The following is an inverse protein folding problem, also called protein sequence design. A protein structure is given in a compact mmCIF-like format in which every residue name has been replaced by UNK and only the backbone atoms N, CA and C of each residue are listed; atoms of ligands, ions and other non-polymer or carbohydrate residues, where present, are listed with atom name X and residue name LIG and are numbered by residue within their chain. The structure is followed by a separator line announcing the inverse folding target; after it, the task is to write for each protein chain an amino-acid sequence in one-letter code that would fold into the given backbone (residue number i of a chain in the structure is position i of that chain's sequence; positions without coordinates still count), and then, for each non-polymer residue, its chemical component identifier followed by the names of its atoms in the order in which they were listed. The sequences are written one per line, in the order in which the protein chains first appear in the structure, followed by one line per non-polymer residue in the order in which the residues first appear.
data_IF_188459628845
#
_entry.id   IF_188459628845
#
_cell.length_a   1.000
_cell.length_b   1.000
_cell.length_c   1.000
_cell.angle_alpha   90.00
_cell.angle_beta   90.00
_cell.angle_gamma   90.00
#
_symmetry.space_group_name_H-M   'P 1'
#
loop_
_entity.id
_entity.type
_entity.pdbx_description
1 polymer ?
#
# COMPACT_ATOMS: atom_id res chain seq x y z
N UNK A 1 28.34 -33.34 55.32
CA UNK A 1 27.68 -32.54 54.96
C UNK A 1 28.59 -31.81 54.20
N UNK A 2 28.93 -31.97 52.26
CA UNK A 2 30.49 -32.16 51.78
C UNK A 2 30.27 -30.19 51.23
N UNK A 3 31.74 -30.12 51.29
CA UNK A 3 32.52 -29.00 50.36
C UNK A 3 32.45 -29.17 49.12
N UNK A 4 31.94 -28.36 47.93
CA UNK A 4 32.80 -28.39 47.47
C UNK A 4 32.54 -26.57 46.49
N UNK A 5 33.66 -25.92 46.44
CA UNK A 5 33.85 -24.97 45.63
C UNK A 5 34.15 -25.00 43.99
N UNK A 6 34.42 -24.77 42.79
CA UNK A 6 35.40 -23.62 42.28
C UNK A 6 35.40 -25.24 40.57
N UNK A 7 35.29 -24.48 39.56
CA UNK A 7 36.07 -24.46 38.33
C UNK A 7 35.50 -23.90 37.26
N UNK A 8 35.62 -22.72 36.53
CA UNK A 8 36.39 -22.89 35.80
C UNK A 8 36.99 -23.82 33.90
N UNK A 9 36.61 -22.46 33.15
CA UNK A 9 37.55 -22.75 31.93
C UNK A 9 36.11 -23.82 31.09
N UNK A 10 36.06 -23.68 29.55
CA UNK A 10 37.18 -23.67 28.17
C UNK A 10 36.46 -22.65 27.18
N UNK A 11 37.41 -21.73 26.81
CA UNK A 11 38.12 -21.22 25.18
C UNK A 11 36.94 -21.74 24.25
N UNK A 12 37.11 -21.22 23.32
CA UNK A 12 37.14 -21.43 21.66
C UNK A 12 35.60 -21.68 20.93
N UNK A 13 34.74 -20.62 20.28
CA UNK A 13 34.79 -20.78 18.89
C UNK A 13 34.77 -19.41 18.27
N UNK A 14 35.55 -18.56 17.94
CA UNK A 14 35.84 -18.01 16.59
C UNK A 14 36.10 -18.71 15.66
N UNK A 15 34.82 -18.80 14.43
CA UNK A 15 34.71 -18.50 13.28
C UNK A 15 33.68 -19.27 12.30
N UNK A 16 32.89 -17.83 11.78
CA UNK A 16 32.26 -17.58 10.29
C UNK A 16 30.61 -17.66 10.93
N UNK A 17 29.86 -16.79 10.10
CA UNK A 17 29.64 -16.44 8.68
C UNK A 17 28.30 -15.43 9.01
N UNK A 18 28.48 -14.16 8.57
CA UNK A 18 27.26 -13.79 8.34
C UNK A 18 26.06 -14.16 7.04
N UNK A 19 25.42 -15.08 8.07
CA UNK A 19 24.02 -15.67 7.42
C UNK A 19 23.01 -14.50 6.63
N UNK A 20 23.57 -14.11 5.64
CA UNK A 20 22.70 -13.72 4.46
C UNK A 20 22.38 -12.49 5.25
N UNK A 21 22.36 -11.44 5.04
CA UNK A 21 21.78 -10.05 5.17
C UNK A 21 21.02 -10.41 3.44
N UNK A 22 19.46 -10.84 3.62
CA UNK A 22 19.00 -10.98 2.29
C UNK A 22 19.00 -9.92 2.09
N UNK A 23 19.24 -9.15 1.99
CA UNK A 23 18.60 -7.96 0.90
C UNK A 23 17.35 -8.13 0.21
N UNK A 24 16.33 -7.83 0.73
CA UNK A 24 14.56 -8.43 0.63
C UNK A 24 15.01 -7.54 -0.71
N UNK A 25 15.45 -7.87 -2.30
CA UNK A 25 14.90 -7.35 -3.10
C UNK A 25 13.36 -6.41 -3.40
N UNK A 26 13.78 -5.46 -2.87
CA UNK A 26 12.65 -3.99 -3.20
C UNK A 26 12.16 -5.10 -4.37
N UNK A 27 10.85 -5.52 -4.48
CA UNK A 27 10.19 -6.35 -5.20
C UNK A 27 9.94 -5.33 -6.43
N UNK A 28 10.69 -4.83 -7.09
CA UNK A 28 10.63 -4.24 -8.27
C UNK A 28 9.11 -4.55 -9.42
N UNK A 29 7.95 -4.28 -8.50
CA UNK A 29 6.41 -4.58 -9.25
C UNK A 29 5.65 -3.20 -8.63
N UNK A 30 4.57 -3.05 -9.57
CA UNK A 30 3.49 -1.78 -9.05
C UNK A 30 2.40 -3.07 -8.51
N UNK A 31 2.01 -2.68 -7.23
CA UNK A 31 1.21 -2.97 -6.77
C UNK A 31 -0.24 -2.25 -6.76
N UNK A 32 -1.43 -2.80 -7.00
CA UNK A 32 -2.58 -2.26 -7.03
C UNK A 32 -3.43 -2.60 -6.08
N UNK A 33 -3.59 -2.37 -5.05
CA UNK A 33 -4.96 -2.73 -4.25
C UNK A 33 -6.77 -2.11 -4.31
N UNK A 34 -7.26 -3.65 -4.73
CA UNK A 34 -8.66 -2.89 -5.27
C UNK A 34 -9.22 -3.01 -3.88
N UNK A 35 -10.08 -2.14 -3.32
CA UNK A 35 -10.46 -1.68 -2.21
C UNK A 35 -12.01 -1.78 -2.70
N UNK A 36 -12.93 -2.29 -2.07
CA UNK A 36 -14.44 -1.83 -1.70
C UNK A 36 -14.95 -1.62 -0.51
N UNK A 37 -14.71 -0.25 0.15
CA UNK A 37 -15.99 -0.10 1.44
C UNK A 37 -17.29 -0.46 1.92
N UNK A 38 -17.93 -1.76 1.88
CA UNK A 38 -19.22 -1.99 1.32
C UNK A 38 -20.14 -1.32 2.39
N UNK A 39 -19.91 -1.73 3.94
CA UNK A 39 -20.96 -1.27 4.98
C UNK A 39 -20.01 -1.37 6.00
N UNK A 40 -20.73 -0.69 7.27
CA UNK A 40 -20.57 -0.68 8.33
C UNK A 40 -21.87 -0.79 9.56
N UNK A 41 -21.30 -1.48 10.63
CA UNK A 41 -22.30 -1.77 11.69
C UNK A 41 -22.01 -1.68 13.47
N UNK A 42 -22.74 -1.55 14.18
CA UNK A 42 -22.59 -1.42 15.42
C UNK A 42 -21.93 0.03 15.72
N UNK A 43 -22.21 1.13 14.69
CA UNK A 43 -21.50 2.12 15.44
C UNK A 43 -22.20 3.14 16.29
N UNK A 44 -21.58 3.89 17.56
CA UNK A 44 -22.03 4.96 18.26
C UNK A 44 -22.27 6.24 17.28
N UNK A 45 -23.23 6.24 16.76
CA UNK A 45 -23.12 7.63 15.93
C UNK A 45 -24.17 8.88 16.61
N UNK A 46 -23.79 9.79 16.15
CA UNK A 46 -25.07 10.95 17.25
C UNK A 46 -26.00 11.76 15.74
N UNK A 47 -25.76 11.19 14.08
CA UNK A 47 -26.06 11.18 12.96
C UNK A 47 -26.63 10.00 12.31
N UNK A 48 -27.10 10.27 11.42
CA UNK A 48 -27.67 8.82 10.17
C UNK A 48 -26.58 9.48 8.78
N UNK A 49 -25.66 10.07 8.95
CA UNK A 49 -24.80 10.68 7.86
C UNK A 49 -23.12 10.41 8.09
N UNK A 50 -22.66 9.31 6.90
CA UNK A 50 -21.37 8.83 7.48
C UNK A 50 -20.99 8.75 6.00
N UNK A 51 -18.91 9.23 6.42
CA UNK A 51 -18.36 8.39 4.98
C UNK A 51 -17.11 8.01 5.61
N UNK A 52 -16.02 7.09 4.94
CA UNK A 52 -14.80 6.87 5.60
C UNK A 52 -13.74 8.01 4.83
N UNK A 53 -12.58 7.78 5.50
CA UNK A 53 -11.10 8.60 5.09
C UNK A 53 -10.58 7.43 5.44
N UNK A 54 -9.95 7.44 3.96
CA UNK A 54 -9.39 5.88 3.56
C UNK A 54 -7.61 6.84 3.37
N UNK A 55 -6.68 6.29 4.24
CA UNK A 55 -4.94 6.34 4.09
C UNK A 55 -4.64 5.40 3.96
N UNK A 56 -3.54 5.64 2.80
CA UNK A 56 -2.68 4.48 2.22
C UNK A 56 -1.35 5.06 2.53
N UNK A 57 -0.04 4.13 3.30
CA UNK A 57 1.12 4.76 3.18
C UNK A 57 1.76 3.53 4.46
N UNK A 58 3.31 4.04 4.86
CA UNK A 58 4.11 3.10 5.48
C UNK A 58 4.11 3.04 7.25
N UNK A 59 2.80 4.10 7.62
CA UNK A 59 2.57 4.49 9.04
C UNK A 59 1.64 4.95 9.06
N UNK A 60 1.00 3.24 10.38
CA UNK A 60 -0.65 3.05 10.45
C UNK A 60 -1.00 4.82 11.06
N UNK A 61 -2.17 4.76 10.86
CA UNK A 61 -2.95 6.07 11.61
C UNK A 61 -3.92 5.43 12.75
N UNK A 62 -3.21 5.09 13.44
CA UNK A 62 -3.93 4.93 14.65
C UNK A 62 -4.52 5.44 15.76
N UNK A 63 -4.46 7.23 15.85
CA UNK A 63 -3.95 8.05 16.98
C UNK A 63 -5.02 9.58 16.22
N UNK A 64 -5.68 10.67 16.96
CA UNK A 64 -6.12 11.86 16.48
C UNK A 64 -7.56 11.46 16.13
N UNK A 65 -8.25 10.70 17.29
CA UNK A 65 -9.58 11.30 17.08
C UNK A 65 -10.16 12.15 17.76
N UNK A 66 -9.03 12.95 18.81
CA UNK A 66 -10.08 14.23 18.90
C UNK A 66 -10.21 15.95 18.07
N UNK A 67 -10.99 16.46 18.77
CA UNK A 67 -11.29 17.89 18.08
C UNK A 67 -9.87 18.56 17.48
N UNK A 68 -9.04 18.76 17.83
CA UNK A 68 -7.82 19.43 17.70
C UNK A 68 -7.08 19.03 17.09
N UNK A 69 -6.42 18.26 16.33
CA UNK A 69 -5.55 17.96 15.07
C UNK A 69 -5.51 17.78 13.99
N UNK A 70 -5.36 18.91 13.15
CA UNK A 70 -5.56 18.87 11.83
C UNK A 70 -4.07 17.68 11.40
N UNK A 71 -4.61 16.85 11.08
CA UNK A 71 -3.81 15.22 10.19
C UNK A 71 -2.56 16.32 9.73
N UNK A 72 -2.95 17.31 8.80
CA UNK A 72 -1.64 17.94 8.28
C UNK A 72 -0.51 18.44 8.98
N UNK A 73 -0.89 18.44 10.06
CA UNK A 73 0.49 18.64 11.30
C UNK A 73 1.50 17.29 11.63
N UNK A 74 0.77 16.35 11.73
CA UNK A 74 1.09 14.64 11.65
C UNK A 74 1.88 14.57 10.38
N UNK A 75 0.90 14.75 9.21
CA UNK A 75 2.13 14.00 7.81
C UNK A 75 3.22 15.17 7.46
N UNK A 76 3.21 16.71 8.23
CA UNK A 76 4.61 17.45 7.68
C UNK A 76 5.82 16.48 9.22
N UNK A 77 5.89 16.45 10.27
CA UNK A 77 5.84 15.64 11.37
C UNK A 77 6.78 14.27 11.02
N UNK A 78 6.54 13.57 10.31
CA UNK A 78 6.48 12.16 9.93
C UNK A 78 7.37 11.97 8.73
N UNK A 79 7.21 12.75 8.13
CA UNK A 79 7.79 12.48 6.56
C UNK A 79 7.06 11.51 5.68
N UNK A 80 5.83 11.21 6.49
CA UNK A 80 4.95 9.94 5.63
C UNK A 80 4.32 10.22 4.54
N UNK A 81 4.65 9.38 2.80
CA UNK A 81 3.59 9.83 2.17
C UNK A 81 2.35 9.05 2.01
N UNK A 82 1.69 9.09 2.76
CA UNK A 82 0.40 9.03 2.73
C UNK A 82 -0.88 9.61 1.50
N UNK A 83 -1.15 8.30 1.15
CA UNK A 83 -2.37 8.32 -0.19
C UNK A 83 -3.73 8.71 0.72
N UNK A 84 -4.55 9.77 0.36
CA UNK A 84 -5.61 10.19 0.87
C UNK A 84 -6.90 10.16 -0.26
N UNK A 85 -8.06 9.34 0.83
CA UNK A 85 -9.22 9.16 -0.62
C UNK A 85 -10.59 9.37 1.02
N UNK A 86 -11.45 9.19 0.29
CA UNK A 86 -12.66 8.96 0.79
C UNK A 86 -13.63 8.41 0.43
N UNK A 87 -14.30 8.49 1.23
CA UNK A 87 -16.12 7.65 0.70
C UNK A 87 -17.10 9.09 0.52
N UNK A 88 -18.03 8.79 -0.47
CA UNK A 88 -19.41 9.71 -0.37
C UNK A 88 -19.29 9.82 0.97
N UNK A 89 -20.70 11.08 1.36
CA UNK A 89 -21.31 10.64 2.48
C UNK A 89 -22.72 10.25 2.70
N UNK A 90 -22.69 9.40 3.13
CA UNK A 90 -24.16 8.34 2.78
C UNK A 90 -24.85 8.11 4.48
N UNK A 91 -26.49 8.95 3.91
CA UNK A 91 -27.80 8.81 4.50
C UNK A 91 -27.94 7.17 4.59
N UNK A 92 -28.20 6.76 6.31
CA UNK A 92 -28.48 5.50 6.94
C UNK A 92 -29.97 5.82 7.29
N UNK A 93 -30.44 4.55 7.19
CA UNK A 93 -32.27 4.34 8.12
C UNK A 93 -31.63 4.12 9.11
N UNK A 94 -30.80 4.02 9.58
CA UNK A 94 -30.43 3.60 11.33
C UNK A 94 -29.02 4.53 11.72
N UNK A 95 -28.83 4.67 12.77
CA UNK A 95 -27.90 6.05 13.20
C UNK A 95 -26.56 4.47 14.01
N UNK A 96 -26.87 3.19 13.34
CA UNK A 96 -25.79 1.86 13.99
C UNK A 96 -25.01 1.34 12.79
N UNK A 97 -25.78 1.35 11.75
CA UNK A 97 -25.36 0.99 10.40
C UNK A 97 -25.64 2.16 9.03
N UNK A 98 -24.86 1.57 8.23
CA UNK A 98 -24.51 2.67 6.86
C UNK A 98 -23.98 1.49 6.01
N UNK A 99 -24.32 1.46 4.53
CA UNK A 99 -23.96 0.84 3.19
C UNK A 99 -23.37 1.82 2.31
N UNK A 100 -21.87 1.49 1.84
CA UNK A 100 -21.43 2.84 0.72
C UNK A 100 -21.67 2.32 -0.23
N UNK A 101 -21.19 0.83 -0.48
CA UNK A 101 -20.60 0.13 -1.94
C UNK A 101 -19.74 0.77 -2.97
N UNK A 102 -18.76 1.44 -1.85
CA UNK A 102 -17.93 2.39 -2.99
C UNK A 102 -16.72 1.65 -3.15
N UNK A 103 -16.54 1.21 -4.76
CA UNK A 103 -14.61 0.90 -4.87
C UNK A 103 -14.08 1.81 -5.39
N UNK A 104 -12.51 1.69 -4.81
CA UNK A 104 -11.50 2.47 -5.08
C UNK A 104 -10.12 1.37 -5.59
N UNK A 105 -9.32 2.06 -6.71
CA UNK A 105 -8.49 1.32 -7.07
C UNK A 105 -6.69 2.19 -6.72
N UNK A 106 -6.37 1.67 -5.65
CA UNK A 106 -4.58 2.20 -5.07
C UNK A 106 -3.96 1.80 -5.39
N UNK A 107 -2.72 2.92 -5.59
CA UNK A 107 -1.32 2.28 -6.41
C UNK A 107 -0.75 2.03 -4.70
N UNK A 108 -0.05 0.77 -4.95
CA UNK A 108 0.36 0.54 -3.73
C UNK A 108 2.34 0.57 -3.79
N UNK A 109 3.05 0.82 -3.26
CA UNK A 109 4.08 1.04 -3.09
C UNK A 109 5.29 -0.30 -2.76
N UNK A 110 4.71 -0.19 -1.70
CA UNK A 110 5.30 -1.79 -1.17
C UNK A 110 4.26 -2.36 0.01
N UNK A 111 3.72 -3.20 -0.71
CA UNK A 111 2.53 -4.03 0.32
C UNK A 111 3.50 -4.75 1.70
N UNK A 112 4.60 -5.12 1.37
CA UNK A 112 4.95 -5.47 2.91
C UNK A 112 5.48 -4.29 4.09
N UNK A 113 5.73 -3.48 3.66
CA UNK A 113 5.71 -1.80 4.83
C UNK A 113 4.00 -0.94 4.72
N UNK A 114 3.65 -0.86 3.84
CA UNK A 114 2.45 -0.52 3.65
C UNK A 114 0.90 -0.72 4.47
N UNK A 115 0.13 0.18 4.80
CA UNK A 115 -0.94 0.07 5.74
C UNK A 115 -2.07 0.55 5.00
N UNK A 116 -2.96 -0.06 5.08
CA UNK A 116 -4.43 0.81 4.85
C UNK A 116 -4.94 1.33 6.10
N UNK A 117 -5.48 2.16 6.10
CA UNK A 117 -6.22 3.03 7.53
C UNK A 117 -7.36 3.17 7.30
N UNK A 118 -8.29 3.03 7.52
CA UNK A 118 -10.03 3.16 7.45
C UNK A 118 -10.74 4.25 8.71
N UNK A 119 -10.90 5.49 8.39
CA UNK A 119 -11.66 6.16 9.10
C UNK A 119 -13.34 6.26 9.01
N UNK A 120 -13.98 5.88 9.74
CA UNK A 120 -15.79 6.32 9.68
C UNK A 120 -15.96 7.38 10.66
N UNK A 121 -16.38 8.67 9.89
CA UNK A 121 -16.66 9.39 10.22
C UNK A 121 -18.08 9.26 9.92
N UNK A 122 -18.51 10.34 11.37
CA UNK A 122 -19.79 10.97 11.10
C UNK A 122 -20.04 12.08 10.99
N UNK A 123 -21.14 12.21 10.32
CA UNK A 123 -21.16 13.44 9.43
C UNK A 123 -22.05 14.14 9.79
N UNK A 124 -22.11 15.31 11.04
CA UNK A 124 -22.79 17.19 11.47
C UNK A 124 -22.56 17.77 10.92
N UNK A 125 -23.27 18.20 10.59
CA UNK A 125 -23.64 20.15 9.84
C UNK A 125 -22.23 21.07 10.10
N UNK A 126 -21.52 20.91 10.99
CA UNK A 126 -20.69 21.95 11.04
C UNK A 126 -19.35 20.84 11.50
N UNK A 127 -19.30 19.93 11.54
CA UNK A 127 -18.10 18.67 12.13
C UNK A 127 -18.49 17.30 11.98
N UNK A 128 -17.20 16.66 12.07
CA UNK A 128 -17.53 15.13 11.36
C UNK A 128 -16.82 14.26 12.37
N UNK A 129 -16.87 14.02 13.77
CA UNK A 129 -16.26 13.45 14.91
C UNK A 129 -16.40 12.05 14.22
N UNK A 130 -14.97 11.57 14.54
CA UNK A 130 -14.41 9.68 14.47
C UNK A 130 -15.03 8.90 15.28
N UNK A 131 -16.03 8.19 14.46
CA UNK A 131 -16.48 7.42 15.02
C UNK A 131 -15.62 5.78 15.51
N UNK A 132 -14.65 5.83 14.66
CA UNK A 132 -13.78 4.48 14.66
C UNK A 132 -12.59 4.19 13.51
N UNK A 133 -11.59 3.83 13.65
CA UNK A 133 -10.80 3.41 12.76
C UNK A 133 -10.54 2.30 12.38
N UNK A 134 -10.21 1.14 11.83
CA UNK A 134 -9.69 -0.08 11.29
C UNK A 134 -7.89 0.09 10.83
N UNK A 135 -7.39 -0.35 10.87
CA UNK A 135 -6.36 -0.68 10.44
C UNK A 135 -5.87 -2.27 9.94
N UNK A 136 -5.41 -2.23 8.36
CA UNK A 136 -5.13 -3.28 7.53
C UNK A 136 -3.66 -3.44 7.32
N UNK A 137 -3.26 -4.77 7.44
CA UNK A 137 -1.73 -4.36 7.06
C UNK A 137 -1.51 -4.77 5.80
N UNK A 138 -1.14 -4.65 4.38
CA UNK A 138 -1.36 -5.11 3.07
C UNK A 138 -0.48 -6.31 2.99
N UNK A 139 0.50 -6.41 3.73
CA UNK A 139 1.31 -7.92 4.37
C UNK A 139 0.49 -9.10 4.53
N UNK A 140 -0.61 -9.25 5.08
CA UNK A 140 -1.83 -10.12 5.58
C UNK A 140 -2.67 -10.22 4.41
N UNK A 141 -2.49 -9.55 3.09
CA UNK A 141 -3.22 -9.74 1.81
C UNK A 141 -2.31 -10.62 1.02
N UNK A 142 -3.02 -12.00 0.57
CA UNK A 142 -2.61 -12.57 -0.46
C UNK A 142 -2.33 -12.20 -2.04
N UNK A 143 -1.66 -12.42 -2.48
CA UNK A 143 -1.63 -11.47 -3.90
C UNK A 143 -2.53 -12.35 -5.18
N UNK A 144 -3.42 -12.08 -5.59
CA UNK A 144 -4.68 -12.53 -6.41
C UNK A 144 -5.87 -12.78 -5.71
N UNK A 145 -5.74 -12.80 -4.19
CA UNK A 145 -6.76 -13.02 -3.07
C UNK A 145 -7.41 -12.04 -3.08
N UNK A 146 -9.22 -12.21 -2.92
CA UNK A 146 -9.86 -11.50 -2.01
C UNK A 146 -10.35 -11.85 -1.11
N UNK A 147 -10.02 -11.19 -0.11
CA UNK A 147 -10.31 -10.83 1.23
C UNK A 147 -12.02 -10.40 1.25
N UNK A 148 -13.20 -11.05 2.22
CA UNK A 148 -14.46 -10.36 2.27
C UNK A 148 -14.47 -10.35 3.48
N UNK A 149 -14.76 -9.23 4.85
CA UNK A 149 -14.72 -9.87 5.86
C UNK A 149 -14.86 -8.56 6.99
N UNK A 150 -15.11 -9.04 7.87
CA UNK A 150 -15.61 -7.66 8.60
C UNK A 150 -14.80 -7.34 9.51
N UNK A 151 -13.73 -6.14 9.73
CA UNK A 151 -12.59 -5.91 10.40
C UNK A 151 -13.41 -4.82 11.73
N UNK A 152 -13.01 -5.07 12.93
CA UNK A 152 -13.54 -3.80 14.37
C UNK A 152 -12.74 -2.78 14.15
N UNK A 153 -13.74 -1.77 14.43
CA UNK A 153 -13.01 -0.59 14.76
C UNK A 153 -13.05 0.04 15.82
N UNK A 154 -12.00 0.97 16.57
CA UNK A 154 -11.19 1.05 17.38
C UNK A 154 -11.30 2.41 17.36
N UNK A 155 -11.85 3.05 18.64
CA UNK A 155 -11.63 4.39 19.23
C UNK A 155 -11.17 4.56 20.17
N UNK A 156 -9.95 5.45 20.35
CA UNK A 156 -9.26 5.57 21.58
C UNK A 156 -9.19 4.40 22.42
N UNK A 157 -8.68 3.16 22.47
CA UNK A 157 -8.24 1.33 22.41
C UNK A 157 -10.25 0.91 22.67
N UNK A 158 -11.40 1.48 22.61
CA UNK A 158 -12.41 0.77 22.86
C UNK A 158 -12.92 0.58 21.46
N UNK A 159 -13.65 -0.66 21.41
CA UNK A 159 -13.91 -1.11 20.14
C UNK A 159 -15.29 -0.24 20.15
N UNK A 160 -15.74 -0.21 18.94
CA UNK A 160 -16.40 0.89 18.32
C UNK A 160 -17.45 0.39 16.96
N UNK A 161 -18.20 -0.58 16.86
CA UNK A 161 -18.56 -1.31 15.61
C UNK A 161 -17.67 -1.94 15.01
N UNK A 162 -17.95 -2.57 13.41
CA UNK A 162 -17.22 -3.29 12.46
C UNK A 162 -17.18 -2.46 11.44
N UNK A 163 -16.03 -2.91 10.40
CA UNK A 163 -16.67 -2.28 8.89
C UNK A 163 -16.24 -3.35 8.30
N UNK A 164 -17.12 -3.54 7.24
CA UNK A 164 -17.27 -4.92 6.05
C UNK A 164 -16.16 -4.28 5.06
N UNK A 165 -15.18 -4.92 4.47
CA UNK A 165 -14.26 -4.79 3.50
C UNK A 165 -14.03 -5.65 2.75
N UNK A 166 -14.26 -5.85 1.32
CA UNK A 166 -13.37 -6.59 0.05
C UNK A 166 -12.41 -5.80 0.05
N UNK A 167 -10.77 -7.04 -0.21
CA UNK A 167 -9.69 -5.94 -0.71
C UNK A 167 -8.80 -7.31 -1.00
N UNK A 168 -8.56 -6.80 -2.58
CA UNK A 168 -7.79 -7.48 -3.73
C UNK A 168 -6.60 -6.76 -3.87
N UNK A 169 -5.43 -7.75 -3.29
CA UNK A 169 -4.27 -6.90 -3.52
C UNK A 169 -3.78 -7.67 -5.09
N UNK A 170 -3.23 -7.01 -5.96
CA UNK A 170 -2.86 -7.59 -7.34
C UNK A 170 -1.26 -6.77 -7.54
N UNK A 171 -0.49 -7.87 -7.65
CA UNK A 171 0.84 -7.71 -8.60
C UNK A 171 0.88 -7.66 -9.79
N UNK A 172 1.56 -6.50 -10.43
CA UNK A 172 1.94 -6.12 -11.85
C UNK A 172 3.48 -7.04 -11.14
N UNK A 173 4.33 -7.91 -12.08
CA UNK A 173 5.24 -8.03 -12.78
C UNK A 173 5.47 -6.95 -13.32
N UNK A 174 6.54 -6.59 -13.20
CA UNK A 174 7.46 -5.25 -14.56
C UNK A 174 8.04 -6.51 -15.55
N UNK A 175 6.77 -6.68 -17.02
CA UNK A 175 7.88 -7.56 -17.94
C UNK A 175 8.99 -6.88 -17.53
N UNK A 176 9.79 -8.06 -17.56
CA UNK A 176 11.29 -7.45 -18.24
C UNK A 176 11.45 -6.73 -19.05
N UNK A 177 11.74 -5.49 -19.13
CA UNK A 177 11.73 -4.09 -19.79
C UNK A 177 12.14 -5.15 -21.34
N UNK A 178 11.11 -4.24 -22.02
CA UNK A 178 11.79 -4.89 -23.68
C UNK A 178 13.00 -4.43 -24.01
N UNK A 179 14.41 -5.13 -24.02
CA UNK A 179 15.45 -5.20 -24.52
C UNK A 179 15.18 -5.17 -25.90
N UNK A 180 15.09 -4.25 -26.20
CA UNK A 180 15.20 -4.39 -28.26
C UNK A 180 16.05 -4.94 -27.87
N UNK A 181 15.64 -6.18 -28.73
CA UNK A 181 16.92 -7.14 -28.82
C UNK A 181 18.13 -7.09 -29.21
N UNK A 182 19.17 -7.81 -29.21
CA UNK A 182 20.42 -6.98 -30.19
C UNK A 182 20.52 -6.84 -31.21
N UNK A 183 19.71 -8.15 -31.52
CA UNK A 183 19.22 -7.98 -33.24
C UNK A 183 18.61 -7.61 -33.91
N UNK A 184 17.72 -6.69 -33.30
CA UNK A 184 16.85 -5.76 -33.79
C UNK A 184 17.94 -4.10 -33.64
N UNK A 185 18.66 -4.01 -32.79
CA UNK A 185 19.96 -2.53 -33.56
C UNK A 185 21.10 -2.91 -34.57
N UNK A 186 20.96 -4.23 -34.45
CA UNK A 186 22.19 -4.65 -35.80
C UNK A 186 21.29 -4.96 -37.13
N UNK A 187 19.65 -5.00 -37.35
CA UNK A 187 19.25 -5.00 -38.45
C UNK A 187 18.94 -3.82 -38.75
N UNK A 188 18.95 -2.63 -37.86
CA UNK A 188 18.54 -0.95 -38.40
C UNK A 188 19.79 -0.83 -38.54
N UNK A 189 20.81 -0.83 -37.67
CA UNK A 189 22.45 -0.35 -38.15
C UNK A 189 22.51 -0.77 -39.84
N UNK A 190 22.42 -2.01 -40.16
CA UNK A 190 22.56 -2.72 -41.34
C UNK A 190 21.49 -1.98 -42.47
N UNK A 191 20.52 -2.02 -42.36
CA UNK A 191 19.33 -1.07 -43.35
C UNK A 191 19.63 0.33 -43.23
N UNK A 192 20.71 0.88 -42.24
CA UNK A 192 21.07 2.62 -42.23
C UNK A 192 22.70 2.44 -43.63
N UNK A 193 22.96 1.53 -43.25
CA UNK A 193 24.61 1.33 -44.13
C UNK A 193 24.12 1.58 -45.21
N UNK A 194 22.75 0.64 -45.34
CA UNK A 194 22.55 0.10 -47.07
C UNK A 194 22.04 1.32 -47.93
N UNK A 195 21.06 2.77 -46.93
CA UNK A 195 20.84 3.25 -47.51
C UNK A 195 22.21 4.95 -47.80
N UNK A 196 22.85 4.57 -47.07
CA UNK A 196 23.81 5.44 -47.32
C UNK A 196 24.43 4.88 -48.74
N UNK A 197 24.57 3.71 -48.93
CA UNK A 197 25.38 3.43 -49.92
C UNK A 197 24.85 3.31 -51.14
N UNK A 198 23.43 3.20 -51.30
CA UNK A 198 22.14 3.38 -52.38
C UNK A 198 22.47 5.39 -52.52
N UNK A 199 22.50 5.61 -51.87
CA UNK A 199 22.22 7.11 -51.50
C UNK A 199 23.92 7.91 -52.47
N UNK A 200 24.81 7.06 -52.12
CA UNK A 200 26.54 7.41 -52.46
C UNK A 200 26.23 7.05 -54.51
N UNK A 201 26.09 5.66 -54.28
CA UNK A 201 25.88 5.39 -55.46
C UNK A 201 24.72 6.51 -56.92
N UNK A 202 23.68 6.41 -56.19
CA UNK A 202 23.06 7.46 -56.89
C UNK A 202 23.16 8.88 -57.20
N UNK A 203 24.27 9.60 -56.35
CA UNK A 203 24.97 10.59 -56.61
C UNK A 203 25.98 10.92 -57.47
N UNK A 204 26.60 9.16 -57.75
CA UNK A 204 28.07 9.36 -58.56
C UNK A 204 27.32 9.00 -59.88
N UNK A 205 26.21 8.59 -60.43
CA UNK A 205 25.26 7.94 -61.41
C UNK A 205 24.80 9.46 -62.18
N UNK A 206 24.81 10.80 -60.76
CA UNK A 206 24.54 12.13 -61.35
C UNK A 206 25.34 12.56 -61.93
N UNK A 207 26.64 12.47 -62.39
CA UNK A 207 27.86 12.95 -62.53
C UNK A 207 28.27 13.04 -63.63
N UNK A 208 27.78 11.75 -64.33
CA UNK A 208 28.12 10.88 -65.77
C UNK A 208 27.20 11.55 -67.02
#
# INVERSE_FOLDING_TARGET
MSRFPSDQSLTTCLQQRPASASSIRARDGTFTLFLRVHSARGLPALSKNFYCKLYLGDTPITGGFGRETTLKGVDKALGGRHQTFHTKVQSSASRDSVGWNEKFQLSVGDPSTEYLTIRVKNHIMFYSPAVGASVVCLRQLSLGSTVDEWFPLKKNTRASGQIRLQLCLMGTARAPGRRYSQANVETIQRSMLRYHDIEEANRQESDT
#
